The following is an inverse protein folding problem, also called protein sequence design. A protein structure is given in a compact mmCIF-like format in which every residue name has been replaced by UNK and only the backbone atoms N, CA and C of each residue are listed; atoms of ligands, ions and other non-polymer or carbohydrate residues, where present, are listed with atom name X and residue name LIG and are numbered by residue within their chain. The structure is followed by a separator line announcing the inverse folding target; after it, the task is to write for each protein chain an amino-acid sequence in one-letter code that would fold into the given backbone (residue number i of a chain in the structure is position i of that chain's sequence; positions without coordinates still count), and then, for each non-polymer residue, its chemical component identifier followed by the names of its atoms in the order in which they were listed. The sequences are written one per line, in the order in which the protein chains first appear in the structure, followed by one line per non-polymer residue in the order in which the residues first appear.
data_IF_771408330435
#
_entry.id   IF_771408330435
#
_cell.length_a   1.000
_cell.length_b   1.000
_cell.length_c   1.000
_cell.angle_alpha   90.00
_cell.angle_beta   90.00
_cell.angle_gamma   90.00
#
_symmetry.space_group_name_H-M   'P 1'
#
loop_
_entity.id
_entity.type
_entity.pdbx_description
1 polymer ?
#
# COMPACT_ATOMS: atom_id res chain seq x y z
N UNK A 1 -16.25 47.20 -29.66
CA UNK A 1 -16.66 47.42 -28.85
C UNK A 1 -17.33 46.67 -27.83
N UNK A 2 -16.86 46.53 -26.18
CA UNK A 2 -16.71 46.63 -25.29
C UNK A 2 -16.43 45.86 -24.09
N UNK A 3 -15.59 46.31 -23.22
CA UNK A 3 -14.63 45.46 -22.27
C UNK A 3 -15.28 44.92 -20.80
N UNK A 4 -14.66 44.13 -20.77
CA UNK A 4 -14.54 43.32 -19.01
C UNK A 4 -15.40 43.81 -17.81
N UNK A 5 -15.48 42.96 -17.45
CA UNK A 5 -15.04 42.81 -15.78
C UNK A 5 -15.25 41.34 -14.83
N UNK A 6 -14.32 41.22 -13.88
CA UNK A 6 -14.55 39.79 -12.75
C UNK A 6 -15.01 40.51 -11.78
N UNK A 7 -15.59 39.64 -11.09
CA UNK A 7 -15.33 39.38 -9.37
C UNK A 7 -15.78 38.40 -9.03
N UNK A 8 -15.47 37.84 -7.53
CA UNK A 8 -15.69 36.68 -6.68
C UNK A 8 -16.34 36.46 -6.54
N UNK A 9 -16.97 35.12 -6.26
CA UNK A 9 -18.20 34.57 -5.65
C UNK A 9 -17.75 33.58 -4.46
N UNK A 10 -18.52 34.36 -3.43
CA UNK A 10 -18.16 33.62 -2.59
C UNK A 10 -19.67 32.76 -1.50
N UNK A 11 -19.95 30.98 -1.70
CA UNK A 11 -20.79 30.78 -1.60
C UNK A 11 -20.74 29.96 0.00
N UNK A 12 -21.82 30.51 0.65
CA UNK A 12 -22.05 30.01 2.51
C UNK A 12 -22.69 28.90 2.66
N UNK A 13 -22.94 28.36 4.00
CA UNK A 13 -24.32 27.61 4.11
C UNK A 13 -23.62 26.60 4.94
N UNK A 14 -24.16 26.43 6.59
CA UNK A 14 -24.86 26.14 7.55
C UNK A 14 -24.31 25.55 9.06
N UNK A 15 -24.72 26.06 10.19
CA UNK A 15 -26.39 25.59 10.70
C UNK A 15 -26.17 25.85 12.31
N UNK A 16 -27.49 26.82 12.40
CA UNK A 16 -28.60 26.59 13.77
C UNK A 16 -27.52 26.55 15.56
N UNK A 17 -27.95 27.58 16.04
CA UNK A 17 -28.48 26.80 17.80
C UNK A 17 -29.23 28.07 18.33
N UNK A 18 -30.08 28.42 18.64
CA UNK A 18 -31.04 28.08 19.41
C UNK A 18 -31.08 28.81 20.77
N UNK A 19 -32.52 29.77 21.03
CA UNK A 19 -32.27 30.63 22.34
C UNK A 19 -33.16 30.10 23.51
N UNK A 20 -32.71 29.33 24.60
CA UNK A 20 -33.22 29.31 25.50
C UNK A 20 -33.34 30.35 27.15
N UNK A 21 -34.26 30.65 27.65
CA UNK A 21 -34.37 31.52 28.79
C UNK A 21 -33.51 31.67 29.59
N UNK A 22 -32.90 32.72 30.37
CA UNK A 22 -32.70 32.68 31.64
C UNK A 22 -33.58 32.28 32.57
N UNK A 23 -33.15 32.06 33.88
CA UNK A 23 -33.49 32.48 35.19
C UNK A 23 -32.13 32.69 36.04
N UNK A 24 -32.77 33.80 37.18
CA UNK A 24 -32.21 34.81 38.11
C UNK A 24 -31.94 33.53 39.66
N UNK A 25 -30.48 33.82 39.32
CA UNK A 25 -30.19 33.02 40.75
C UNK A 25 -28.94 33.81 41.25
N UNK A 26 -28.17 33.38 42.13
CA UNK A 26 -27.33 34.32 42.78
C UNK A 26 -25.79 33.40 42.90
N UNK A 27 -25.88 32.61 42.10
CA UNK A 27 -24.82 31.22 41.61
C UNK A 27 -24.32 31.74 40.41
N UNK A 28 -24.25 32.78 39.86
CA UNK A 28 -23.66 33.27 38.18
C UNK A 28 -22.59 34.12 38.58
N UNK A 29 -21.83 34.49 39.64
CA UNK A 29 -20.46 34.79 39.77
C UNK A 29 -19.34 34.53 40.54
N UNK A 30 -19.54 32.88 40.28
CA UNK A 30 -18.38 31.81 40.75
C UNK A 30 -17.90 31.07 39.01
N UNK A 31 -18.88 31.36 38.04
CA UNK A 31 -18.61 30.76 36.66
C UNK A 31 -17.00 31.64 35.93
N UNK A 32 -17.45 32.68 36.06
CA UNK A 32 -16.23 33.13 35.22
C UNK A 32 -14.57 32.58 35.86
N UNK A 33 -14.95 32.35 37.50
CA UNK A 33 -13.12 32.82 38.06
C UNK A 33 -13.04 30.80 37.93
N UNK A 34 -14.14 29.98 37.62
CA UNK A 34 -14.14 28.42 37.63
C UNK A 34 -13.45 27.95 36.21
N UNK A 35 -14.16 29.06 35.34
CA UNK A 35 -13.18 29.17 33.50
C UNK A 35 -11.95 29.90 33.79
N UNK A 36 -11.68 30.69 34.50
CA UNK A 36 -10.10 30.91 34.00
C UNK A 36 -9.07 30.27 34.99
N UNK A 37 -9.80 29.44 36.08
CA UNK A 37 -8.86 28.27 36.74
C UNK A 37 -8.98 27.35 35.64
N UNK A 38 -9.46 27.05 34.93
CA UNK A 38 -9.58 26.25 34.10
C UNK A 38 -8.47 26.36 33.19
N UNK A 39 -8.82 27.08 32.24
CA UNK A 39 -7.43 27.45 31.07
C UNK A 39 -6.29 27.86 32.33
N UNK A 40 -5.81 27.99 33.61
CA UNK A 40 -4.59 28.34 33.41
C UNK A 40 -4.22 26.79 33.60
N UNK A 41 -4.86 25.85 34.32
CA UNK A 41 -4.47 24.66 34.81
C UNK A 41 -4.22 23.92 32.79
N UNK A 42 -4.95 24.38 31.97
CA UNK A 42 -4.96 23.57 30.68
C UNK A 42 -3.49 24.23 30.43
N UNK A 43 -3.32 25.41 30.42
CA UNK A 43 -2.12 26.32 30.09
C UNK A 43 -1.19 25.65 30.65
N UNK A 44 -0.93 25.55 32.16
CA UNK A 44 0.23 25.00 33.07
C UNK A 44 0.83 23.45 32.51
N UNK A 45 -0.41 22.40 32.09
CA UNK A 45 -0.34 20.89 31.40
C UNK A 45 0.22 20.99 30.43
N UNK A 46 0.12 21.91 29.42
CA UNK A 46 0.86 22.45 27.87
C UNK A 46 2.05 22.63 28.34
N UNK A 47 2.43 23.34 29.40
CA UNK A 47 4.07 23.97 29.55
C UNK A 47 4.80 22.92 29.88
N UNK A 48 4.06 22.17 31.03
CA UNK A 48 4.80 20.65 31.87
C UNK A 48 5.08 19.79 30.60
N UNK A 49 3.93 19.56 29.67
CA UNK A 49 4.35 18.57 28.52
C UNK A 49 5.19 19.14 27.42
N UNK A 50 5.43 20.54 27.38
CA UNK A 50 6.40 21.12 26.54
C UNK A 50 7.92 21.21 27.31
N UNK A 51 7.86 20.89 28.58
CA UNK A 51 9.19 20.56 29.17
C UNK A 51 9.76 19.56 29.60
N UNK A 52 8.67 18.24 29.38
CA UNK A 52 8.55 16.74 29.62
C UNK A 52 9.17 16.15 28.11
N UNK A 53 8.52 17.00 26.97
CA UNK A 53 8.81 16.58 25.60
C UNK A 53 10.51 16.74 25.63
N UNK A 54 11.71 16.14 25.27
CA UNK A 54 12.63 16.12 25.24
C UNK A 54 12.62 17.45 23.32
N UNK A 55 13.98 18.28 23.41
CA UNK A 55 14.61 19.16 22.87
C UNK A 55 14.28 18.42 21.13
N UNK A 56 13.66 18.19 20.23
CA UNK A 56 13.88 18.12 19.07
C UNK A 56 15.19 18.38 18.48
N UNK A 57 16.40 17.79 18.81
CA UNK A 57 17.32 17.70 18.20
C UNK A 57 17.15 16.49 16.82
N UNK A 58 17.37 17.00 16.21
CA UNK A 58 17.65 16.30 15.04
C UNK A 58 18.29 15.00 15.26
N UNK A 59 17.29 14.14 15.27
CA UNK A 59 17.37 12.32 14.91
C UNK A 59 17.88 12.03 13.96
N UNK A 60 18.80 12.97 13.67
CA UNK A 60 20.20 12.08 12.55
C UNK A 60 21.78 12.68 13.47
N UNK A 61 22.31 11.13 13.47
CA UNK A 61 23.34 11.20 13.94
C UNK A 61 23.52 10.89 15.24
N UNK A 62 23.24 9.08 15.42
CA UNK A 62 24.41 8.76 15.79
C UNK A 62 24.39 7.04 15.19
N UNK A 63 26.04 7.17 14.59
CA UNK A 63 26.50 6.25 14.24
C UNK A 63 27.47 6.59 13.23
N UNK A 64 28.23 7.75 13.20
CA UNK A 64 29.61 8.42 12.82
C UNK A 64 30.82 7.47 13.45
N UNK A 65 31.35 7.00 13.26
CA UNK A 65 32.70 6.55 13.84
C UNK A 65 33.80 7.77 13.31
N UNK A 66 34.72 7.82 14.81
CA UNK A 66 35.18 9.17 15.23
C UNK A 66 37.00 9.32 14.54
N UNK A 67 36.87 8.53 13.52
CA UNK A 67 38.55 8.77 12.68
C UNK A 67 38.40 9.84 11.57
N UNK A 68 37.76 10.39 11.06
CA UNK A 68 37.68 11.61 9.83
C UNK A 68 37.67 12.77 10.13
N UNK A 69 36.51 12.86 11.34
CA UNK A 69 36.41 14.52 11.36
C UNK A 69 37.05 15.71 12.35
N UNK A 70 38.58 15.36 12.01
CA UNK A 70 39.16 16.60 12.91
C UNK A 70 39.59 17.43 11.14
N UNK A 71 39.42 17.36 10.38
CA UNK A 71 39.91 18.25 8.78
C UNK A 71 39.13 18.85 8.37
N UNK A 72 37.43 19.08 9.00
CA UNK A 72 36.50 19.70 8.27
C UNK A 72 35.90 20.77 9.15
N UNK A 73 36.32 20.87 10.64
CA UNK A 73 35.55 22.16 11.30
C UNK A 73 36.52 23.51 11.80
N UNK A 74 37.25 23.68 11.12
CA UNK A 74 38.23 24.72 11.41
C UNK A 74 37.28 26.01 10.03
N UNK A 75 36.75 25.48 9.36
CA UNK A 75 36.74 27.03 7.92
C UNK A 75 34.99 27.05 8.41
N UNK A 76 34.95 27.71 9.70
CA UNK A 76 33.41 28.93 9.12
C UNK A 76 34.28 30.39 9.50
N UNK A 77 34.94 31.20 8.41
CA UNK A 77 34.51 32.43 8.21
C UNK A 77 34.30 32.69 6.47
N UNK A 78 33.19 33.35 6.18
CA UNK A 78 32.72 34.01 5.08
C UNK A 78 33.46 32.71 3.44
N UNK A 79 31.76 32.89 2.76
CA UNK A 79 31.71 32.95 1.22
C UNK A 79 30.92 32.01 0.85
N UNK A 80 30.11 33.11 0.35
CA UNK A 80 29.42 32.93 -0.39
C UNK A 80 29.54 31.48 -1.85
N UNK A 81 29.42 30.70 -1.64
CA UNK A 81 30.25 29.54 -2.65
C UNK A 81 28.89 28.83 -3.37
N UNK A 82 28.87 28.55 -4.27
CA UNK A 82 27.82 27.35 -4.77
C UNK A 82 28.30 26.31 -4.51
N UNK A 83 27.76 25.43 -3.48
CA UNK A 83 28.12 23.76 -3.56
C UNK A 83 28.19 22.91 -5.14
N UNK A 84 29.23 23.08 -5.60
CA UNK A 84 29.67 22.89 -6.86
C UNK A 84 29.57 21.58 -6.11
N UNK A 85 28.64 20.15 -6.52
CA UNK A 85 29.12 19.24 -6.54
C UNK A 85 30.09 18.34 -6.95
N UNK A 86 31.36 18.16 -6.63
CA UNK A 86 32.45 17.48 -7.61
C UNK A 86 32.50 16.29 -6.99
N UNK A 87 32.21 15.17 -8.16
CA UNK A 87 32.15 13.93 -7.95
C UNK A 87 33.75 13.58 -7.98
N UNK A 88 34.36 12.53 -7.00
CA UNK A 88 35.54 12.39 -6.45
C UNK A 88 36.58 11.72 -7.58
N UNK A 89 37.36 12.35 -8.15
CA UNK A 89 38.29 11.78 -9.36
C UNK A 89 39.00 10.17 -9.25
N UNK A 90 38.79 10.02 -7.75
CA UNK A 90 39.64 8.46 -7.78
C UNK A 90 38.52 7.99 -6.49
N UNK A 91 37.81 6.75 -7.46
CA UNK A 91 36.56 5.61 -6.05
C UNK A 91 37.86 5.59 -4.83
N UNK A 92 37.36 5.84 -3.84
CA UNK A 92 37.77 5.41 -2.33
C UNK A 92 37.67 3.83 -2.60
N UNK A 93 38.49 2.84 -1.96
CA UNK A 93 38.40 1.77 -1.53
C UNK A 93 36.79 0.89 -0.49
N UNK A 94 36.18 1.57 -0.77
CA UNK A 94 34.58 1.24 -0.45
C UNK A 94 33.77 0.62 -1.15
N UNK A 95 34.13 -0.11 -2.36
CA UNK A 95 33.56 -1.37 -2.84
C UNK A 95 33.47 -2.48 -2.70
N UNK A 96 33.62 -2.81 -1.64
CA UNK A 96 33.33 -4.02 -1.05
C UNK A 96 32.26 -4.09 -0.32
N UNK A 97 32.20 -2.72 0.84
CA UNK A 97 31.12 -2.26 1.50
C UNK A 97 30.08 -2.18 0.64
N UNK A 98 29.80 -1.48 -0.68
CA UNK A 98 28.69 -1.30 -1.45
C UNK A 98 27.65 -2.47 -1.58
N UNK A 99 28.24 -3.39 -1.89
CA UNK A 99 28.03 -5.25 -2.31
C UNK A 99 27.72 -5.43 -0.96
N UNK A 100 28.07 -5.40 0.38
CA UNK A 100 27.61 -6.02 0.95
C UNK A 100 27.43 -5.19 2.33
N UNK A 101 26.40 -5.11 2.92
CA UNK A 101 25.89 -4.57 3.92
C UNK A 101 25.56 -5.53 5.35
N UNK A 102 26.20 -4.96 6.41
CA UNK A 102 25.89 -5.81 7.79
C UNK A 102 24.60 -5.88 8.34
N UNK A 103 23.67 -4.96 7.78
CA UNK A 103 21.86 -4.97 8.24
C UNK A 103 21.57 -5.80 7.67
N UNK A 104 22.28 -6.70 6.32
CA UNK A 104 21.56 -7.72 5.25
C UNK A 104 20.85 -9.05 6.34
N UNK A 105 21.21 -9.42 7.08
CA UNK A 105 21.10 -9.94 7.72
C UNK A 105 19.44 -9.65 9.06
N UNK A 106 19.09 -9.04 9.13
CA UNK A 106 18.23 -8.50 9.54
C UNK A 106 16.86 -9.02 8.79
N UNK A 107 16.41 -8.20 7.39
CA UNK A 107 16.16 -8.94 6.52
C UNK A 107 15.66 -9.93 6.19
N UNK A 108 14.24 -10.81 6.33
CA UNK A 108 14.22 -12.11 6.06
C UNK A 108 12.55 -12.10 5.22
N UNK A 109 12.43 -13.34 4.32
CA UNK A 109 11.13 -13.65 3.67
C UNK A 109 9.83 -13.66 4.71
N UNK A 110 8.74 -12.76 4.25
CA UNK A 110 7.94 -12.99 4.96
C UNK A 110 6.78 -14.06 4.02
N UNK A 111 7.39 -14.81 3.12
CA UNK A 111 6.13 -15.77 2.25
C UNK A 111 6.01 -17.07 3.15
N UNK A 112 7.07 -17.73 4.13
CA UNK A 112 6.40 -18.57 4.81
C UNK A 112 5.18 -19.32 5.39
N UNK A 113 4.70 -19.89 5.21
CA UNK A 113 2.96 -19.82 5.86
C UNK A 113 2.84 -20.46 7.09
N UNK A 114 2.12 -19.95 8.20
CA UNK A 114 2.15 -20.43 9.53
C UNK A 114 1.59 -21.72 9.28
N UNK A 115 1.49 -22.14 10.56
CA UNK A 115 1.05 -24.42 11.09
C UNK A 115 -0.41 -23.72 10.68
N UNK A 116 -0.92 -23.27 11.41
CA UNK A 116 -2.32 -22.89 11.43
C UNK A 116 -3.05 -21.99 10.74
N UNK A 117 -2.21 -22.11 9.19
CA UNK A 117 -3.15 -21.28 8.46
C UNK A 117 -3.82 -22.38 7.68
N UNK A 118 -5.37 -21.96 7.70
CA UNK A 118 -6.13 -22.82 7.13
C UNK A 118 -6.36 -23.21 5.57
N UNK A 119 -6.00 -24.39 5.18
CA UNK A 119 -5.86 -24.87 3.57
C UNK A 119 -7.52 -24.57 2.75
N UNK A 120 -6.76 -24.09 1.23
CA UNK A 120 -8.22 -23.46 0.95
C UNK A 120 -9.33 -25.10 0.76
N UNK A 121 -8.74 -26.43 0.80
CA UNK A 121 -10.00 -27.56 1.08
C UNK A 121 -10.67 -27.43 2.30
N UNK A 122 -10.28 -27.03 3.48
CA UNK A 122 -11.15 -26.71 4.55
C UNK A 122 -12.05 -25.42 4.01
N UNK A 123 -11.67 -24.63 3.78
CA UNK A 123 -12.05 -23.01 3.71
C UNK A 123 -12.94 -22.46 2.91
N UNK A 124 -12.84 -23.23 1.58
CA UNK A 124 -13.06 -22.85 0.34
C UNK A 124 -14.84 -23.43 0.26
N UNK A 125 -15.73 -22.07 -0.29
CA UNK A 125 -17.67 -22.47 -0.08
C UNK A 125 -17.33 -23.26 -1.69
N UNK A 126 -17.68 -24.26 -1.96
CA UNK A 126 -18.11 -24.45 -3.58
C UNK A 126 -18.94 -23.91 -4.21
N UNK A 127 -19.89 -23.00 -4.01
CA UNK A 127 -20.75 -22.21 -4.96
C UNK A 127 -20.53 -20.86 -5.05
N UNK A 128 -19.34 -20.25 -4.18
CA UNK A 128 -19.22 -19.02 -4.06
C UNK A 128 -17.71 -18.47 -5.04
N UNK A 129 -17.84 -17.68 -5.94
CA UNK A 129 -17.00 -17.36 -6.96
C UNK A 129 -16.72 -15.91 -6.87
N UNK A 130 -15.80 -15.26 -6.38
CA UNK A 130 -15.33 -13.80 -6.75
C UNK A 130 -14.19 -13.97 -7.56
N UNK A 131 -14.81 -12.97 -8.62
CA UNK A 131 -13.96 -12.55 -10.11
C UNK A 131 -13.55 -10.87 -9.80
N UNK A 132 -12.65 -10.41 -9.95
CA UNK A 132 -11.45 -9.29 -10.00
C UNK A 132 -11.57 -8.85 -11.49
N UNK A 133 -11.98 -7.33 -11.30
CA UNK A 133 -11.45 -6.27 -12.73
C UNK A 133 -10.94 -5.33 -11.85
N UNK A 134 -9.41 -5.71 -12.02
CA UNK A 134 -8.39 -4.34 -11.54
C UNK A 134 -8.63 -3.44 -12.35
N UNK A 135 -7.57 -2.33 -11.60
CA UNK A 135 -7.67 -0.91 -12.71
C UNK A 135 -6.15 -0.33 -12.34
N UNK A 136 -5.69 0.60 -13.23
CA UNK A 136 -4.76 1.46 -12.94
C UNK A 136 -3.73 0.57 -13.86
N UNK A 137 -2.78 1.14 -13.87
CA UNK A 137 -1.36 0.95 -14.39
C UNK A 137 -0.65 -0.49 -13.79
N UNK A 138 -0.03 -0.97 -14.39
CA UNK A 138 0.51 -2.18 -14.28
C UNK A 138 0.75 -2.76 -12.90
N UNK A 139 1.71 -1.59 -11.95
CA UNK A 139 2.47 -1.95 -10.72
C UNK A 139 0.92 -2.00 -10.13
N UNK A 140 -0.19 -0.61 -10.22
CA UNK A 140 -1.24 -0.95 -9.31
C UNK A 140 -2.04 -2.56 -9.21
N UNK A 141 -2.24 -2.79 -10.79
CA UNK A 141 -3.08 -3.68 -11.17
C UNK A 141 -2.61 -4.83 -10.57
N UNK A 142 -1.10 -5.42 -10.17
CA UNK A 142 -0.34 -6.12 -10.06
C UNK A 142 -0.59 -6.33 -7.95
N UNK A 143 -0.89 -5.05 -7.47
CA UNK A 143 -1.15 -5.02 -6.14
C UNK A 143 -2.54 -5.59 -5.98
N UNK A 144 -3.28 -5.26 -7.32
CA UNK A 144 -5.02 -5.34 -7.02
C UNK A 144 -4.96 -7.01 -7.17
N UNK A 145 -4.05 -7.55 -7.95
CA UNK A 145 -4.15 -9.04 -8.11
C UNK A 145 -3.51 -9.55 -6.82
N UNK A 146 -2.46 -9.40 -6.30
CA UNK A 146 -2.43 -9.66 -4.66
C UNK A 146 -3.36 -9.44 -3.58
N UNK A 147 -3.76 -8.93 -4.08
CA UNK A 147 -5.62 -8.39 -2.81
C UNK A 147 -6.40 -8.89 -3.10
N UNK A 148 -6.54 -9.77 -4.47
CA UNK A 148 -7.93 -10.34 -5.00
C UNK A 148 -7.50 -11.71 -4.37
N UNK A 149 -6.21 -12.14 -4.13
CA UNK A 149 -6.24 -13.50 -3.72
C UNK A 149 -6.72 -13.91 -2.47
N UNK A 150 -5.88 -12.25 -1.13
CA UNK A 150 -6.43 -12.28 -0.14
C UNK A 150 -7.95 -12.14 0.02
N UNK A 151 -8.52 -11.44 -0.47
CA UNK A 151 -10.12 -11.44 -0.59
C UNK A 151 -10.39 -12.65 -0.52
N UNK A 152 -10.34 -13.21 -2.22
CA UNK A 152 -10.49 -14.59 -1.71
C UNK A 152 -10.63 -15.72 -0.70
N UNK A 153 -9.52 -15.52 0.01
CA UNK A 153 -8.92 -15.84 1.14
C UNK A 153 -10.05 -15.42 2.56
N UNK A 154 -10.33 -14.21 2.89
CA UNK A 154 -11.30 -13.85 3.69
C UNK A 154 -12.98 -13.97 3.45
N UNK A 155 -13.02 -14.02 1.88
CA UNK A 155 -14.45 -14.17 1.93
C UNK A 155 -14.81 -15.79 1.56
N UNK A 156 -13.83 -16.71 1.73
CA UNK A 156 -13.96 -18.30 1.91
C UNK A 156 -14.49 -18.61 0.18
N UNK A 157 -13.83 -17.82 -0.85
CA UNK A 157 -14.77 -17.99 -2.19
C UNK A 157 -13.40 -18.63 -3.29
N UNK A 158 -13.65 -19.18 -3.93
CA UNK A 158 -12.95 -19.65 -5.66
C UNK A 158 -12.92 -18.23 -5.79
N UNK A 159 -11.39 -18.10 -6.36
CA UNK A 159 -10.67 -16.60 -7.08
C UNK A 159 -11.14 -17.18 -8.60
N UNK A 160 -11.59 -16.28 -9.67
CA UNK A 160 -11.84 -16.41 -10.63
C UNK A 160 -9.99 -15.69 -11.24
N UNK A 161 -9.24 -15.99 -12.57
CA UNK A 161 -8.11 -15.42 -12.68
C UNK A 161 -8.27 -13.55 -12.66
N UNK A 162 -8.12 -13.15 -12.34
CA UNK A 162 -8.41 -11.60 -12.83
C UNK A 162 -8.43 -11.04 -14.00
N UNK A 163 -9.49 -10.16 -13.78
CA UNK A 163 -9.30 -9.30 -15.39
C UNK A 163 -8.17 -8.38 -15.44
N UNK A 164 -7.37 -8.09 -16.29
CA UNK A 164 -6.56 -6.64 -16.66
C UNK A 164 -7.06 -5.79 -17.00
N UNK A 165 -7.16 -4.58 -16.32
CA UNK A 165 -7.40 -3.19 -16.81
C UNK A 165 -6.32 -2.51 -18.42
N UNK A 166 -7.42 -2.60 -19.25
CA UNK A 166 -6.15 -2.33 -20.74
C UNK A 166 -6.31 -0.78 -21.28
N UNK A 167 -7.30 0.09 -20.71
CA UNK A 167 -7.95 0.95 -21.39
C UNK A 167 -7.93 2.56 -20.01
N UNK A 168 -7.87 2.40 -19.00
CA UNK A 168 -7.67 3.50 -18.12
C UNK A 168 -6.39 4.38 -18.01
N UNK A 169 -5.37 3.03 -18.10
CA UNK A 169 -3.58 4.01 -17.85
C UNK A 169 -2.59 3.03 -18.37
N UNK A 170 -3.47 1.87 -19.06
CA UNK A 170 -2.19 1.03 -19.61
C UNK A 170 -2.77 0.61 -21.37
N UNK A 171 -2.63 1.09 -21.96
CA UNK A 171 -2.55 0.99 -23.16
C UNK A 171 -2.34 -0.23 -23.61
N UNK A 172 -1.91 -1.43 -23.25
CA UNK A 172 -1.56 -2.63 -23.80
C UNK A 172 -2.60 -3.57 -23.74
N UNK A 173 -2.82 -3.98 -24.93
CA UNK A 173 -4.32 -5.00 -24.83
C UNK A 173 -4.01 -6.43 -24.32
N UNK A 174 -2.81 -6.90 -23.71
CA UNK A 174 -2.51 -8.28 -22.62
C UNK A 174 -3.60 -8.82 -21.91
N UNK A 175 -3.33 -10.15 -22.26
CA UNK A 175 -4.38 -10.59 -20.93
C UNK A 175 -3.75 -10.90 -19.80
N UNK A 176 -3.98 -11.74 -18.67
CA UNK A 176 -3.38 -12.13 -17.77
C UNK A 176 -2.58 -13.50 -18.20
N UNK A 177 -2.83 -14.19 -18.80
CA UNK A 177 -1.72 -15.13 -19.65
C UNK A 177 -0.50 -14.70 -20.23
N UNK A 178 -0.67 -13.61 -20.87
CA UNK A 178 0.12 -13.01 -21.50
C UNK A 178 1.37 -12.18 -21.46
N UNK A 179 0.99 -11.49 -19.93
CA UNK A 179 2.19 -11.44 -19.06
C UNK A 179 2.55 -12.39 -17.63
N UNK A 180 1.41 -12.98 -17.66
CA UNK A 180 1.65 -13.76 -16.17
C UNK A 180 1.60 -15.25 -16.63
N UNK A 181 2.45 -16.22 -15.64
CA UNK A 181 2.29 -17.46 -15.67
C UNK A 181 1.12 -18.11 -15.04
N UNK A 182 0.06 -18.17 -15.64
CA UNK A 182 -1.47 -18.73 -14.71
C UNK A 182 -0.84 -20.29 -14.48
N UNK A 183 -0.42 -20.86 -14.89
CA UNK A 183 -0.40 -22.03 -14.52
C UNK A 183 0.17 -22.25 -12.66
N UNK A 184 1.47 -21.46 -13.44
CA UNK A 184 2.17 -21.57 -11.82
C UNK A 184 1.65 -20.57 -10.90
N UNK A 185 0.41 -19.50 -11.33
CA UNK A 185 -0.26 -19.04 -10.44
C UNK A 185 -1.16 -19.98 -9.49
N UNK A 186 -2.04 -20.94 -10.29
CA UNK A 186 -2.87 -21.57 -9.71
C UNK A 186 -1.81 -22.29 -9.26
N UNK A 187 -1.21 -23.72 -9.60
CA UNK A 187 -0.69 -24.48 -8.74
C UNK A 187 0.20 -23.73 -7.86
N UNK A 188 0.77 -22.91 -7.23
CA UNK A 188 1.31 -22.35 -6.44
C UNK A 188 0.49 -22.31 -5.45
N UNK A 189 -0.86 -21.29 -5.49
CA UNK A 189 -1.29 -21.18 -4.45
C UNK A 189 -2.43 -22.21 -4.19
N UNK A 190 -2.49 -23.25 -4.31
CA UNK A 190 -3.52 -24.35 -4.75
C UNK A 190 -4.27 -24.59 -3.21
N UNK A 191 -2.88 -24.73 -2.12
CA UNK A 191 -3.17 -24.69 -0.87
C UNK A 191 -3.50 -23.56 -0.26
N UNK A 192 -3.72 -22.66 -0.17
CA UNK A 192 -3.74 -21.19 0.17
C UNK A 192 -5.61 -20.96 -0.10
N UNK A 193 -5.37 -20.30 -1.91
CA UNK A 193 -7.23 -20.30 -2.28
C UNK A 193 -7.19 -20.85 -3.36
N UNK A 194 -8.32 -21.47 -4.05
CA UNK A 194 -8.62 -22.41 -5.24
C UNK A 194 -8.61 -21.08 -5.86
N UNK A 195 -8.28 -21.51 -7.05
CA UNK A 195 -7.97 -20.35 -7.95
C UNK A 195 -9.02 -21.30 -9.71
N UNK A 196 -9.48 -20.59 -10.64
CA UNK A 196 -9.70 -21.32 -11.97
C UNK A 196 -9.36 -20.33 -12.75
N UNK A 197 -9.46 -20.55 -14.10
CA UNK A 197 -9.07 -20.04 -14.75
C UNK A 197 -10.63 -19.30 -15.35
N UNK A 198 -11.84 -19.92 -15.47
CA UNK A 198 -12.83 -19.49 -15.84
C UNK A 198 -14.33 -19.80 -14.45
N UNK A 199 -14.82 -19.71 -14.87
CA UNK A 199 -16.75 -20.08 -14.37
C UNK A 199 -17.09 -21.54 -14.83
N UNK A 200 -16.99 -22.26 -14.04
CA UNK A 200 -17.87 -23.36 -14.35
C UNK A 200 -19.13 -23.43 -15.41
N UNK A 201 -19.10 -23.86 -16.49
CA UNK A 201 -20.37 -24.42 -17.21
C UNK A 201 -21.27 -25.11 -16.29
N UNK A 202 -22.22 -24.54 -15.85
CA UNK A 202 -23.39 -25.13 -15.49
C UNK A 202 -24.69 -25.50 -16.10
N UNK A 203 -25.04 -26.69 -16.78
CA UNK A 203 -26.05 -26.88 -17.75
C UNK A 203 -27.21 -26.08 -17.76
N UNK A 204 -27.16 -25.28 -18.63
CA UNK A 204 -28.73 -24.76 -18.93
C UNK A 204 -28.17 -23.53 -18.38
N UNK A 205 -27.76 -23.27 -17.44
CA UNK A 205 -27.46 -21.98 -16.42
C UNK A 205 -26.33 -20.88 -16.87
N UNK A 206 -26.11 -19.89 -17.43
CA UNK A 206 -25.31 -18.59 -17.44
C UNK A 206 -24.75 -18.05 -16.20
N UNK A 207 -23.91 -18.43 -15.23
CA UNK A 207 -23.93 -18.28 -14.24
C UNK A 207 -23.30 -16.48 -14.31
N UNK A 208 -24.52 -15.29 -14.03
CA UNK A 208 -24.24 -13.52 -14.25
C UNK A 208 -24.10 -13.53 -13.12
N UNK A 209 -22.80 -12.49 -12.93
CA UNK A 209 -21.49 -11.92 -12.41
C UNK A 209 -22.50 -10.42 -11.75
N UNK A 210 -22.53 -10.42 -10.17
CA UNK A 210 -23.02 -9.45 -9.90
C UNK A 210 -22.04 -8.46 -9.57
N UNK A 211 -21.85 -7.42 -10.21
CA UNK A 211 -21.06 -5.81 -10.16
C UNK A 211 -20.96 -5.00 -9.12
N UNK A 212 -20.18 -5.03 -8.37
CA UNK A 212 -20.15 -4.15 -7.24
C UNK A 212 -18.62 -3.29 -7.06
N UNK A 213 -18.77 -2.61 -5.97
CA UNK A 213 -17.28 -1.87 -5.88
C UNK A 213 -17.51 -1.76 -4.25
N UNK A 214 -15.98 -1.97 -3.73
CA UNK A 214 -15.89 -1.90 -2.46
C UNK A 214 -14.86 -1.15 -2.22
N UNK A 215 -15.17 -0.18 -1.16
CA UNK A 215 -14.54 1.02 -0.52
C UNK A 215 -12.73 0.55 -0.62
N UNK A 216 -11.89 2.05 -0.71
CA UNK A 216 -10.40 1.90 -0.65
C UNK A 216 -10.23 1.42 0.90
N UNK A 217 -9.20 0.82 0.92
CA UNK A 217 -8.30 0.26 1.93
C UNK A 217 -9.54 -0.47 3.11
N UNK A 218 -10.46 -1.18 2.61
CA UNK A 218 -11.36 -2.07 3.35
C UNK A 218 -10.57 -3.22 3.92
N UNK A 219 -10.74 -3.42 5.38
CA UNK A 219 -10.40 -4.53 5.96
C UNK A 219 -10.89 -5.82 6.00
N UNK A 220 -10.45 -7.02 6.46
CA UNK A 220 -11.15 -8.18 6.56
C UNK A 220 -12.98 -7.91 6.68
N UNK A 221 -13.31 -7.43 8.16
CA UNK A 221 -14.78 -7.57 8.15
C UNK A 221 -15.13 -6.08 7.34
N UNK A 222 -14.91 -5.44 6.63
CA UNK A 222 -15.43 -4.43 5.43
C UNK A 222 -15.72 -5.48 4.76
N UNK A 223 -14.84 -6.50 4.34
CA UNK A 223 -15.04 -7.73 3.34
C UNK A 223 -16.30 -8.28 3.28
N UNK A 224 -16.26 -8.82 4.85
CA UNK A 224 -17.25 -10.03 5.50
C UNK A 224 -18.97 -9.09 5.26
N UNK A 225 -18.59 -8.00 5.50
CA UNK A 225 -20.08 -7.62 6.13
C UNK A 225 -20.78 -7.31 4.63
N UNK A 226 -19.62 -6.64 3.93
CA UNK A 226 -20.44 -5.72 2.40
C UNK A 226 -20.14 -7.04 1.25
N UNK A 227 -19.33 -8.05 1.00
CA UNK A 227 -19.47 -8.93 0.05
C UNK A 227 -20.17 -10.08 0.46
N UNK A 228 -19.49 -11.01 1.39
CA UNK A 228 -20.59 -12.11 1.57
C UNK A 228 -21.61 -12.23 1.77
N UNK A 229 -22.63 -11.16 2.41
CA UNK A 229 -23.88 -11.57 1.52
C UNK A 229 -24.66 -11.59 0.15
N UNK A 230 -23.73 -10.78 -0.62
CA UNK A 230 -23.81 -11.11 -1.77
C UNK A 230 -23.47 -11.77 -2.34
N UNK A 231 -22.39 -12.31 -1.81
CA UNK A 231 -21.22 -13.74 -2.42
C UNK A 231 -22.84 -14.73 -2.11
N UNK A 232 -23.12 -15.23 -1.06
CA UNK A 232 -24.09 -15.60 -0.93
C UNK A 232 -25.51 -16.19 -1.30
N UNK A 233 -25.74 -14.66 -1.61
CA UNK A 233 -27.31 -14.70 -2.76
C UNK A 233 -26.75 -14.78 -3.92
N UNK A 234 -26.02 -14.22 -4.65
CA UNK A 234 -25.76 -14.32 -5.92
C UNK A 234 -24.99 -15.38 -6.50
N UNK A 235 -23.92 -15.78 -5.79
CA UNK A 235 -22.91 -16.93 -5.83
C UNK A 235 -21.83 -16.40 -6.65
N UNK A 236 -21.91 -15.22 -7.74
CA UNK A 236 -21.10 -14.78 -8.45
C UNK A 236 -20.93 -13.68 -8.32
N UNK A 237 -19.49 -13.17 -7.74
CA UNK A 237 -19.54 -11.23 -7.40
C UNK A 237 -18.25 -11.21 -8.37
N UNK A 238 -18.40 -9.70 -9.20
CA UNK A 238 -17.13 -9.60 -9.84
C UNK A 238 -16.91 -7.91 -9.01
N UNK A 239 -15.79 -7.75 -8.45
CA UNK A 239 -15.45 -6.65 -7.45
C UNK A 239 -14.87 -5.75 -9.42
N UNK A 240 -15.18 -4.37 -9.60
CA UNK A 240 -14.63 -3.85 -9.97
C UNK A 240 -14.04 -2.56 -9.59
N UNK A 241 -13.09 -1.63 -10.97
CA UNK A 241 -12.21 -0.99 -10.20
C UNK A 241 -11.43 -1.46 -9.16
N UNK A 242 -10.75 -2.48 -9.03
CA UNK A 242 -10.22 -3.16 -7.94
C UNK A 242 -8.51 -2.75 -8.23
N UNK A 243 -8.59 -1.79 -7.30
CA UNK A 243 -6.78 -1.34 -6.90
C UNK A 243 -6.86 -0.25 -5.63
N UNK A 244 -5.92 -0.91 -4.98
CA UNK A 244 -5.56 -0.50 -3.24
C UNK A 244 -7.07 -0.86 -2.28
N UNK A 245 -7.72 -1.57 -2.83
CA UNK A 245 -8.95 -1.99 -2.03
C UNK A 245 -9.06 -2.77 -0.74
N UNK A 246 -8.35 -3.61 -0.76
CA UNK A 246 -7.77 -4.43 0.81
C UNK A 246 -6.88 -3.52 1.38
N UNK A 247 -6.98 -2.77 2.63
CA UNK A 247 -6.42 -2.60 3.59
C UNK A 247 -5.03 -2.82 4.12
N UNK A 248 -4.15 -2.16 4.01
CA UNK A 248 -2.95 -2.49 4.53
C UNK A 248 -2.91 -3.16 6.65
N UNK A 249 -3.48 -2.72 6.88
CA UNK A 249 -3.52 -3.88 8.38
C UNK A 249 -4.45 -4.79 8.10
N UNK A 250 -3.51 -5.72 8.06
CA UNK A 250 -3.90 -6.90 8.20
C UNK A 250 -3.40 -7.81 9.38
N UNK A 251 -3.84 -9.13 9.58
CA UNK A 251 -2.82 -9.79 10.13
C UNK A 251 -1.75 -10.40 9.84
N UNK A 252 -1.06 -11.27 10.36
CA UNK A 252 0.14 -11.30 10.18
C UNK A 252 0.15 -12.58 8.89
N UNK A 253 -0.66 -13.00 9.16
CA UNK A 253 -1.02 -14.35 8.03
C UNK A 253 -1.16 -14.23 6.55
N UNK A 254 -2.28 -13.20 6.71
CA UNK A 254 -2.72 -12.70 5.44
C UNK A 254 -1.53 -11.60 4.89
N UNK A 255 -0.90 -11.47 5.46
CA UNK A 255 0.26 -10.69 5.38
C UNK A 255 1.47 -11.45 4.39
N UNK A 256 1.12 -12.49 5.11
CA UNK A 256 2.55 -13.65 4.73
C UNK A 256 2.15 -14.40 3.11
N UNK A 257 0.94 -14.34 3.41
CA UNK A 257 -0.09 -14.73 1.99
C UNK A 257 0.27 -13.60 1.09
N UNK A 258 0.13 -12.00 1.33
CA UNK A 258 0.53 -11.22 0.06
C UNK A 258 1.79 -11.25 -0.42
N UNK A 259 2.56 -12.20 0.36
CA UNK A 259 4.21 -12.00 0.23
C UNK A 259 4.51 -13.20 -0.92
N UNK A 260 3.72 -14.51 -0.37
CA UNK A 260 3.68 -15.81 -1.55
C UNK A 260 3.06 -15.13 -2.71
N UNK A 261 2.17 -14.35 -2.78
CA UNK A 261 1.75 -14.39 -4.28
C UNK A 261 2.33 -13.52 -4.98
N UNK A 262 2.72 -12.05 -4.34
CA UNK A 262 4.06 -11.15 -5.13
C UNK A 262 5.13 -11.49 -5.55
N UNK A 263 5.82 -12.40 -4.51
CA UNK A 263 7.29 -12.65 -4.91
C UNK A 263 7.52 -14.81 -5.64
N UNK A 264 6.64 -15.17 -5.27
CA UNK A 264 6.39 -16.55 -5.59
C UNK A 264 5.47 -16.89 -7.03
N UNK A 265 4.02 -16.56 -6.49
CA UNK A 265 3.20 -17.04 -7.73
C UNK A 265 3.02 -16.19 -8.49
N UNK A 266 2.86 -14.99 -8.44
CA UNK A 266 2.79 -14.04 -9.86
C UNK A 266 3.99 -13.48 -10.66
N UNK A 267 4.38 -15.14 -11.55
CA UNK A 267 5.65 -14.59 -11.86
C UNK A 267 5.22 -14.19 -13.33
N UNK A 268 5.86 -13.51 -14.22
CA UNK A 268 6.06 -13.27 -15.66
C UNK A 268 5.77 -14.68 -16.62
N UNK A 269 5.58 -14.39 -17.60
CA UNK A 269 5.82 -15.76 -18.50
C UNK A 269 6.96 -15.95 -19.07
N UNK A 270 7.33 -17.22 -19.14
CA UNK A 270 8.84 -17.46 -19.53
C UNK A 270 9.38 -16.57 -21.11
N UNK A 271 8.88 -16.55 -21.80
CA UNK A 271 9.29 -14.97 -22.60
C UNK A 271 9.97 -13.85 -22.13
N UNK A 272 8.95 -13.31 -21.21
CA UNK A 272 9.70 -12.07 -20.58
C UNK A 272 10.91 -12.22 -19.89
N UNK A 273 10.44 -13.46 -18.92
CA UNK A 273 11.83 -13.80 -17.88
C UNK A 273 13.00 -14.32 -18.47
N UNK A 274 12.82 -15.02 -20.23
CA UNK A 274 14.05 -14.69 -20.72
C UNK A 274 14.74 -13.89 -21.38
N UNK A 275 13.57 -12.93 -21.64
CA UNK A 275 14.64 -11.64 -21.85
C UNK A 275 15.52 -11.07 -21.11
N UNK A 276 14.47 -10.48 -20.09
CA UNK A 276 14.92 -10.29 -18.96
C UNK A 276 16.63 -10.85 -18.37
N UNK A 277 16.67 -12.02 -18.14
CA UNK A 277 17.46 -12.78 -17.83
C UNK A 277 18.62 -12.78 -19.15
N UNK A 278 18.30 -12.34 -20.32
CA UNK A 278 19.37 -11.78 -21.75
C UNK A 278 19.86 -10.53 -21.17
N UNK A 279 19.00 -9.52 -20.75
CA UNK A 279 19.48 -8.57 -20.68
C UNK A 279 20.28 -8.77 -19.41
N UNK A 280 20.32 -8.85 -18.25
CA UNK A 280 21.29 -9.00 -17.23
C UNK A 280 22.33 -10.18 -17.53
N UNK A 281 22.15 -10.71 -18.41
CA UNK A 281 23.54 -11.89 -18.84
C UNK A 281 24.60 -10.84 -19.61
N UNK A 282 24.22 -10.15 -20.47
CA UNK A 282 24.83 -9.46 -21.07
C UNK A 282 25.65 -7.98 -20.56
N UNK A 283 24.76 -7.46 -19.39
CA UNK A 283 25.29 -6.80 -18.42
C UNK A 283 26.33 -7.07 -17.96
N UNK A 284 26.43 -8.10 -17.10
CA UNK A 284 27.52 -9.27 -16.44
C UNK A 284 28.31 -9.25 -17.39
N UNK A 285 27.67 -9.32 -18.91
CA UNK A 285 29.42 -9.57 -19.84
C UNK A 285 30.39 -8.69 -19.15
N UNK A 286 29.93 -7.17 -18.99
CA UNK A 286 30.50 -5.92 -19.39
C UNK A 286 31.13 -5.84 -17.92
N UNK A 287 30.48 -5.91 -16.82
CA UNK A 287 30.75 -5.86 -15.49
C UNK A 287 30.28 -6.84 -14.52
N UNK A 288 31.34 -7.74 -13.45
CA UNK A 288 30.93 -8.61 -12.78
C UNK A 288 29.38 -7.93 -11.82
N UNK A 289 29.46 -6.21 -11.51
CA UNK A 289 28.66 -6.03 -10.43
C UNK A 289 28.08 -4.87 -11.64
N UNK A 290 26.94 -4.59 -11.14
CA UNK A 290 26.03 -3.15 -12.12
C UNK A 290 24.82 -2.60 -11.08
N UNK A 291 24.60 -1.59 -11.10
CA UNK A 291 23.67 -0.77 -10.74
C UNK A 291 22.14 -0.22 -11.56
N UNK A 292 21.44 -1.05 -10.88
CA UNK A 292 19.66 -0.57 -11.96
C UNK A 292 19.08 0.93 -10.73
N UNK A 293 18.57 1.52 -12.00
CA UNK A 293 18.04 2.62 -11.06
C UNK A 293 16.85 3.04 -12.00
N UNK A 294 15.32 2.90 -11.13
CA UNK A 294 14.32 2.81 -11.68
C UNK A 294 13.83 4.63 -11.51
N UNK A 295 13.88 5.36 -12.58
CA UNK A 295 13.39 6.69 -12.35
C UNK A 295 12.21 6.86 -13.41
N UNK A 296 10.91 7.21 -12.48
CA UNK A 296 9.52 7.38 -12.61
C UNK A 296 9.27 8.35 -13.16
#
# INVERSE_FOLDING_TARGET
MKKKKNVHAIYNIHLLLGVACLPTSSRLRRLPLLFAGAVVILLAVFAFISFLSPPITNHQLYHTDRHSLNTVLGVRANVQNEIVFRIPKHGGSLIHELWSSSNAKYYYGCSKASRDFRSAELKTNPDSYLMIATSGGLNQQRTGIIDAVVAAYILNATLIVPNLDKNSYWKDKSNFSEIFDIDRFISYLSKDVKIIKQLPEMEGNVMTPHNMRVPRKCDPTCYENRVSPVLKKKHVVQLTKFDYRLSNQLEKNLQKLRCRVNYHALMFTDSILQMGRKMVERMRMKSKDYIALHLR
#
